data_IF_446198290187
#
_entry.id   IF_446198290187
#
_cell.length_a   1.000
_cell.length_b   1.000
_cell.length_c   1.000
_cell.angle_alpha   90.00
_cell.angle_beta   90.00
_cell.angle_gamma   90.00
#
_symmetry.space_group_name_H-M   'P 1'
#
loop_
_entity.id
_entity.type
_entity.pdbx_description
1 polymer ?
#
# COMPACT_ATOMS: atom_id res chain seq x y z
N UNK A 1 35.12 4.93 -1.23
CA UNK A 1 33.63 4.43 -0.34
C UNK A 1 32.04 4.89 -0.93
N UNK A 2 31.74 5.36 -1.59
CA UNK A 2 30.60 5.81 -2.35
C UNK A 2 29.91 4.65 -2.85
N UNK A 3 30.91 4.20 -4.18
CA UNK A 3 30.63 2.90 -5.10
C UNK A 3 29.91 1.52 -5.04
N UNK A 4 30.33 1.30 -3.18
CA UNK A 4 29.58 0.19 -2.87
C UNK A 4 27.82 0.48 -2.42
N UNK A 5 27.90 1.51 -1.77
CA UNK A 5 26.49 2.11 -1.60
C UNK A 5 25.45 2.20 -2.45
N UNK A 6 26.13 2.94 -3.57
CA UNK A 6 25.21 2.82 -4.37
C UNK A 6 24.75 1.62 -5.20
N UNK A 7 25.72 0.74 -5.45
CA UNK A 7 25.55 -0.56 -6.11
C UNK A 7 24.58 -1.47 -5.17
N UNK A 8 24.27 -1.17 -4.14
CA UNK A 8 23.27 -2.00 -3.20
C UNK A 8 21.94 -0.94 -3.21
N UNK A 9 22.17 0.36 -3.13
CA UNK A 9 20.78 0.93 -3.28
C UNK A 9 20.20 0.55 -4.78
N UNK A 10 20.86 -0.28 -5.69
CA UNK A 10 20.60 -0.35 -7.08
C UNK A 10 19.72 -1.61 -6.96
N UNK A 11 20.18 -2.85 -5.87
CA UNK A 11 20.40 -4.23 -5.92
C UNK A 11 18.72 -3.94 -5.14
N UNK A 12 18.32 -3.30 -4.00
CA UNK A 12 17.20 -3.01 -3.26
C UNK A 12 16.19 -2.84 -4.85
N UNK A 13 16.25 -1.49 -4.88
CA UNK A 13 15.57 -0.55 -6.40
C UNK A 13 15.14 -1.61 -7.03
N UNK A 14 16.14 -2.42 -7.62
CA UNK A 14 15.50 -3.41 -8.52
C UNK A 14 14.89 -4.62 -8.44
N UNK A 15 15.27 -5.53 -6.80
CA UNK A 15 14.22 -6.12 -5.90
C UNK A 15 13.11 -5.65 -5.59
N UNK A 16 13.04 -4.65 -5.52
CA UNK A 16 11.73 -3.81 -5.23
C UNK A 16 10.64 -3.95 -6.62
N UNK A 17 11.17 -3.33 -7.65
CA UNK A 17 10.92 -3.44 -9.17
C UNK A 17 9.99 -4.92 -9.35
N UNK A 18 10.87 -5.84 -9.40
CA UNK A 18 11.06 -7.22 -9.65
C UNK A 18 9.81 -8.01 -8.74
N UNK A 19 10.10 -7.32 -7.21
CA UNK A 19 8.37 -7.85 -6.83
C UNK A 19 7.30 -7.17 -7.86
N UNK A 20 7.29 -6.13 -7.98
CA UNK A 20 6.15 -5.08 -8.44
C UNK A 20 5.82 -5.60 -9.50
N UNK A 21 6.27 -6.17 -10.65
CA UNK A 21 6.18 -6.71 -12.06
C UNK A 21 6.11 -8.11 -11.52
N UNK A 22 6.28 -8.36 -10.82
CA UNK A 22 5.83 -10.20 -10.58
C UNK A 22 4.29 -10.31 -9.97
N UNK A 23 4.13 -9.38 -9.28
CA UNK A 23 2.32 -9.02 -8.52
C UNK A 23 1.54 -8.75 -9.70
N UNK A 24 2.34 -7.56 -10.77
CA UNK A 24 1.34 -7.33 -11.96
C UNK A 24 0.81 -8.81 -12.75
N UNK A 25 1.88 -9.64 -13.20
CA UNK A 25 1.40 -10.88 -14.08
C UNK A 25 1.08 -11.72 -13.52
N UNK A 26 0.83 -12.10 -12.64
CA UNK A 26 -0.42 -12.91 -11.79
C UNK A 26 -1.72 -12.51 -11.99
N UNK A 27 -2.40 -11.44 -13.23
CA UNK A 27 -3.55 -11.50 -13.01
C UNK A 27 -3.60 -12.01 -14.75
N UNK A 28 -4.67 -13.12 -14.76
CA UNK A 28 -5.61 -13.42 -15.79
C UNK A 28 -6.39 -12.64 -16.41
N UNK A 29 -6.24 -12.43 -17.64
CA UNK A 29 -7.28 -11.21 -18.15
C UNK A 29 -8.02 -12.29 -19.00
N UNK A 30 -8.63 -12.64 -18.63
CA UNK A 30 -10.16 -13.33 -19.91
C UNK A 30 -10.29 -12.36 -20.97
N UNK A 31 -10.25 -12.78 -21.83
CA UNK A 31 -11.16 -11.96 -22.82
C UNK A 31 -12.34 -12.34 -23.34
N UNK A 32 -13.45 -11.87 -22.98
CA UNK A 32 -14.55 -12.67 -23.55
C UNK A 32 -15.41 -11.53 -24.69
N UNK A 33 -15.92 -12.09 -25.58
CA UNK A 33 -16.27 -11.45 -26.62
C UNK A 33 -17.22 -10.60 -26.83
N UNK A 34 -18.10 -10.09 -25.71
CA UNK A 34 -19.01 -8.79 -25.43
C UNK A 34 -17.87 -8.08 -24.17
N UNK A 35 -17.36 -6.94 -25.18
CA UNK A 35 -16.52 -6.11 -24.72
C UNK A 35 -17.19 -4.91 -23.22
N UNK A 36 -18.47 -5.26 -23.21
CA UNK A 36 -18.80 -4.54 -21.98
C UNK A 36 -19.01 -5.72 -20.38
N UNK A 37 -19.14 -6.66 -20.63
CA UNK A 37 -19.34 -7.70 -19.65
C UNK A 37 -17.98 -7.98 -18.92
N UNK A 38 -16.87 -7.69 -19.82
CA UNK A 38 -15.27 -7.97 -19.34
C UNK A 38 -15.08 -6.77 -18.38
N UNK A 39 -15.56 -5.42 -18.93
CA UNK A 39 -15.64 -3.95 -17.48
C UNK A 39 -16.52 -3.57 -16.74
N UNK A 40 -17.34 -4.46 -16.61
CA UNK A 40 -18.60 -4.71 -15.56
C UNK A 40 -17.49 -5.63 -14.46
N UNK A 41 -17.33 -6.51 -14.66
CA UNK A 41 -17.34 -7.52 -13.77
C UNK A 41 -15.60 -6.82 -13.08
N UNK A 42 -14.75 -6.52 -14.50
CA UNK A 42 -13.36 -5.84 -13.91
C UNK A 42 -13.62 -5.13 -12.61
N UNK A 43 -14.61 -3.46 -13.27
CA UNK A 43 -14.99 -2.80 -12.13
C UNK A 43 -15.12 -3.12 -10.82
N UNK A 44 -16.20 -4.40 -10.84
CA UNK A 44 -16.84 -4.85 -9.58
C UNK A 44 -15.57 -5.29 -8.65
N UNK A 45 -14.78 -6.17 -9.23
CA UNK A 45 -12.89 -6.47 -8.75
C UNK A 45 -12.40 -5.49 -8.38
N UNK A 46 -12.10 -4.54 -8.80
CA UNK A 46 -11.49 -3.05 -8.45
C UNK A 46 -12.09 -2.55 -7.28
N UNK A 47 -12.99 -2.33 -7.41
CA UNK A 47 -14.06 -1.48 -6.55
C UNK A 47 -13.62 -2.53 -5.12
N UNK A 48 -14.27 -3.90 -4.86
CA UNK A 48 -13.64 -4.78 -4.13
C UNK A 48 -12.17 -4.19 -3.55
N UNK A 49 -11.16 -4.67 -4.28
CA UNK A 49 -10.08 -4.09 -4.20
C UNK A 49 -9.65 -2.78 -3.46
N UNK A 50 -10.30 -2.45 -3.85
CA UNK A 50 -9.77 -0.50 -3.35
C UNK A 50 -10.15 0.03 -1.99
N UNK A 51 -11.73 -1.46 -2.35
CA UNK A 51 -12.32 -0.90 -0.33
C UNK A 51 -11.06 -1.76 0.37
N UNK A 52 -11.37 -2.54 0.01
CA UNK A 52 -10.04 -3.12 0.90
C UNK A 52 -8.93 -2.64 1.29
N UNK A 53 -8.18 -1.81 0.17
CA UNK A 53 -7.18 -1.16 0.67
C UNK A 53 -7.01 -0.01 1.25
N UNK A 54 -8.07 0.94 1.46
CA UNK A 54 -8.77 1.74 2.04
C UNK A 54 -8.93 1.53 3.44
N UNK A 55 -9.43 -0.26 3.94
CA UNK A 55 -9.68 -0.44 5.32
C UNK A 55 -8.57 -0.96 5.73
N UNK A 56 -7.40 -1.59 4.89
CA UNK A 56 -6.23 -2.31 5.14
C UNK A 56 -5.37 -0.52 5.68
N UNK A 57 -5.84 0.40 5.49
CA UNK A 57 -4.62 1.45 5.74
C UNK A 57 -5.42 2.06 7.45
N UNK A 58 -6.56 1.94 7.64
CA UNK A 58 -7.53 2.18 8.85
C UNK A 58 -6.04 1.01 9.77
N UNK A 59 -6.36 0.03 9.64
CA UNK A 59 -5.59 -1.05 10.47
C UNK A 59 -4.34 -0.46 10.70
N UNK A 60 -3.65 -0.45 9.66
CA UNK A 60 -2.18 0.46 9.50
C UNK A 60 -2.08 1.21 10.68
N UNK A 61 -2.73 2.16 10.67
CA UNK A 61 -2.74 3.39 11.20
C UNK A 61 -3.03 3.28 12.95
N UNK A 62 -4.57 2.28 13.29
CA UNK A 62 -4.57 1.89 14.12
C UNK A 62 -3.16 1.43 15.31
N UNK A 63 -2.93 0.59 14.67
CA UNK A 63 -1.54 -0.21 14.54
C UNK A 63 -0.09 1.07 15.21
N UNK A 64 -0.16 2.05 14.09
CA UNK A 64 0.98 2.88 14.16
C UNK A 64 0.53 3.70 15.60
N UNK A 65 -1.00 3.64 15.74
CA UNK A 65 -1.45 4.18 17.17
C UNK A 65 -1.56 3.78 18.19
N UNK A 66 -1.03 2.30 18.20
CA UNK A 66 -0.91 1.14 19.41
C UNK A 66 0.68 1.72 20.28
N UNK A 67 1.71 1.51 18.78
CA UNK A 67 3.03 1.66 18.96
C UNK A 67 3.36 3.11 19.64
N UNK A 68 2.77 3.85 19.28
CA UNK A 68 2.79 5.67 19.70
C UNK A 68 2.30 5.39 21.40
N UNK A 69 1.39 4.81 21.75
CA UNK A 69 0.55 4.87 23.08
C UNK A 69 1.71 3.53 23.95
N UNK A 70 2.06 3.19 23.48
CA UNK A 70 3.54 2.16 24.67
C UNK A 70 4.44 2.87 24.56
N UNK A 71 4.95 3.95 23.54
CA UNK A 71 6.16 4.51 23.39
C UNK A 71 5.96 5.61 24.48
N UNK A 72 4.53 6.18 24.66
CA UNK A 72 4.53 6.98 25.97
C UNK A 72 4.81 6.75 27.56
N UNK A 73 4.70 5.56 27.60
CA UNK A 73 5.42 4.85 28.98
C UNK A 73 6.63 4.42 29.01
N UNK A 74 7.25 4.26 28.09
CA UNK A 74 8.86 4.20 27.87
C UNK A 74 9.51 5.33 27.24
N UNK A 75 10.22 6.11 28.08
CA UNK A 75 11.19 6.71 27.37
C UNK A 75 12.06 6.85 26.46
N UNK A 76 11.98 6.29 25.54
CA UNK A 76 12.55 5.60 24.50
C UNK A 76 12.48 6.78 22.98
N UNK A 77 12.99 7.05 22.97
CA UNK A 77 13.00 8.41 21.54
C UNK A 77 12.50 7.65 20.35
N UNK A 78 12.70 6.16 20.15
CA UNK A 78 12.86 5.66 19.00
C UNK A 78 11.87 4.85 18.79
N UNK A 79 11.20 4.29 19.82
CA UNK A 79 9.59 3.41 19.61
C UNK A 79 8.34 4.67 19.06
N UNK A 80 8.54 6.15 19.67
CA UNK A 80 7.91 7.15 19.71
C UNK A 80 8.03 7.17 18.20
N UNK A 81 9.01 7.79 17.34
CA UNK A 81 9.43 8.30 15.96
C UNK A 81 9.09 7.10 15.24
N UNK A 82 8.92 5.44 15.23
CA UNK A 82 9.02 4.89 14.61
C UNK A 82 7.18 4.23 14.68
N UNK A 83 6.39 4.63 15.83
CA UNK A 83 5.02 4.36 15.91
C UNK A 83 4.45 6.22 15.35
N UNK A 84 5.15 7.34 14.48
CA UNK A 84 4.71 8.52 14.02
C UNK A 84 5.16 8.01 12.75
N UNK A 85 5.97 7.31 12.33
CA UNK A 85 5.80 6.89 10.78
C UNK A 85 5.02 5.74 10.57
N UNK A 86 4.74 5.08 11.25
CA UNK A 86 3.38 4.01 10.62
C UNK A 86 2.01 4.85 11.03
N UNK A 87 1.93 5.34 11.60
CA UNK A 87 0.85 6.39 11.50
C UNK A 87 0.86 7.44 10.46
N UNK A 88 1.74 8.08 9.62
CA UNK A 88 1.55 8.67 8.46
C UNK A 88 1.70 7.97 7.54
N UNK A 89 2.55 6.89 7.31
CA UNK A 89 1.70 5.77 6.32
C UNK A 89 0.70 5.11 6.04
N UNK A 90 -0.01 4.84 7.20
CA UNK A 90 -1.42 4.71 7.40
C UNK A 90 -2.24 5.27 6.90
N UNK A 91 -2.05 6.87 7.35
CA UNK A 91 -2.92 7.98 6.88
C UNK A 91 -2.78 8.12 5.45
N UNK A 92 -1.55 8.06 5.00
CA UNK A 92 -1.49 8.15 3.63
C UNK A 92 -2.04 7.13 2.88
N UNK A 93 -1.96 5.86 3.18
CA UNK A 93 -2.89 4.61 2.30
C UNK A 93 -4.14 4.80 2.86
N UNK A 94 -4.45 5.37 3.77
CA UNK A 94 -6.03 5.27 3.87
C UNK A 94 -6.84 6.62 3.00
N UNK A 95 -5.58 7.80 2.69
CA UNK A 95 -6.07 8.41 2.07
C UNK A 95 -6.31 8.36 0.81
N UNK A 96 -5.13 7.22 0.08
CA UNK A 96 -5.11 6.95 -1.18
C UNK A 96 -6.22 6.05 -1.47
N UNK A 97 -6.69 4.77 -0.34
CA UNK A 97 -7.61 4.28 -0.96
C UNK A 97 -9.06 4.73 -0.71
N UNK A 98 -9.55 5.94 -0.27
CA UNK A 98 -10.75 6.53 -0.28
C UNK A 98 -10.38 7.52 -1.51
N UNK A 99 -9.27 8.18 -1.40
CA UNK A 99 -9.27 9.31 -2.58
C UNK A 99 -9.58 8.36 -3.71
N UNK A 100 -8.71 7.20 -4.19
CA UNK A 100 -9.17 6.53 -5.42
C UNK A 100 -10.43 6.48 -5.61
N UNK A 101 -11.08 5.85 -4.54
CA UNK A 101 -13.17 5.48 -4.34
C UNK A 101 -13.35 6.86 -4.95
N UNK A 102 -13.14 7.99 -4.70
CA UNK A 102 -13.21 9.24 -5.20
C UNK A 102 -13.28 10.11 -6.62
N UNK A 103 -12.36 9.45 -7.00
CA UNK A 103 -11.68 9.60 -8.36
C UNK A 103 -12.10 8.73 -9.44
N UNK A 104 -12.54 7.42 -9.31
CA UNK A 104 -12.88 6.24 -10.20
C UNK A 104 -14.68 6.66 -10.14
N UNK A 105 -15.29 6.84 -9.17
CA UNK A 105 -17.10 7.49 -9.21
C UNK A 105 -17.92 6.27 -9.84
N UNK A 106 -17.86 5.64 -8.65
CA UNK A 106 -19.14 4.96 -7.80
C UNK A 106 -19.04 5.60 -6.65
#
# INVERSE_FOLDING_TARGET
>A
MSNKFNNAMEKVRRGILFGMTAALTCISAYADEDKNKGETEFNNVLDWILVWIGRAGIVLTVWGAVQIALSVSNEDATQRRNGILQLISGLMVMAIGYGAKSIIGY
#
